data_IF_650189332617
#
_entry.id   IF_650189332617
#
_cell.length_a   1.000
_cell.length_b   1.000
_cell.length_c   1.000
_cell.angle_alpha   90.00
_cell.angle_beta   90.00
_cell.angle_gamma   90.00
#
_symmetry.space_group_name_H-M   'P 1'
#
loop_
_entity.id
_entity.type
_entity.pdbx_description
1 polymer ?
#
# COMPACT_ATOMS: atom_id res chain seq x y z
N UNK A 1 -5.14 12.18 -19.69
CA UNK A 1 -4.83 11.13 -19.13
C UNK A 1 -5.12 11.04 -17.65
N UNK A 2 -6.68 10.14 -17.69
CA UNK A 2 -7.30 10.07 -16.16
C UNK A 2 -7.03 10.25 -14.97
N UNK A 3 -7.24 10.94 -14.04
CA UNK A 3 -6.94 11.43 -12.58
C UNK A 3 -6.84 9.91 -11.80
N UNK A 4 -7.61 9.03 -12.06
CA UNK A 4 -7.36 7.65 -11.75
C UNK A 4 -6.46 6.86 -12.24
N UNK A 5 -5.77 6.89 -13.26
CA UNK A 5 -4.85 6.32 -13.86
C UNK A 5 -3.57 6.81 -13.19
N UNK A 6 -3.42 7.88 -12.76
CA UNK A 6 -2.04 8.75 -12.12
C UNK A 6 -1.98 8.43 -10.97
N UNK A 7 -3.13 8.25 -10.19
CA UNK A 7 -3.12 7.43 -9.05
C UNK A 7 -2.62 6.01 -8.95
N UNK A 8 -3.08 5.43 -9.84
CA UNK A 8 -2.77 3.49 -9.72
C UNK A 8 -1.10 3.30 -10.34
N UNK A 9 -0.55 4.40 -11.10
CA UNK A 9 0.68 4.57 -11.35
C UNK A 9 1.41 4.95 -9.76
N UNK A 10 0.82 6.05 -9.48
CA UNK A 10 0.89 6.37 -7.95
C UNK A 10 1.01 5.06 -6.96
N UNK A 11 0.30 4.49 -6.81
CA UNK A 11 0.23 3.21 -6.13
C UNK A 11 1.26 2.80 -6.01
N UNK A 12 1.60 1.84 -7.49
CA UNK A 12 2.38 0.76 -7.71
C UNK A 12 3.65 1.59 -7.40
N UNK A 13 4.10 2.64 -7.59
CA UNK A 13 5.50 3.43 -7.35
C UNK A 13 5.96 3.23 -6.17
N UNK A 14 5.31 3.45 -5.18
CA UNK A 14 5.34 3.14 -3.31
C UNK A 14 5.41 2.01 -3.25
N UNK A 15 4.14 1.17 -3.85
CA UNK A 15 4.91 -0.41 -3.04
C UNK A 15 5.31 -1.43 -4.32
N UNK A 16 5.34 -1.60 -5.78
CA UNK A 16 6.08 -2.49 -6.96
C UNK A 16 7.06 -1.65 -7.33
N UNK A 17 7.39 -0.50 -7.11
CA UNK A 17 8.73 0.09 -7.93
C UNK A 17 9.32 -0.08 -7.47
N UNK A 18 11.34 0.21 -8.08
CA UNK A 18 12.16 0.12 -7.62
C UNK A 18 13.14 1.17 -6.28
N UNK A 19 11.77 2.10 -5.92
CA UNK A 19 12.13 3.11 -4.89
C UNK A 19 10.98 2.82 -4.22
N UNK A 20 10.17 1.66 -4.05
CA UNK A 20 9.03 1.04 -2.76
C UNK A 20 9.09 1.74 -1.58
N UNK A 21 8.46 1.50 -1.30
CA UNK A 21 8.63 1.43 0.45
C UNK A 21 9.60 0.33 1.09
N UNK A 22 8.38 -1.20 0.31
CA UNK A 22 9.51 -2.22 0.56
C UNK A 22 10.63 -2.38 0.56
N UNK A 23 11.15 -1.90 -0.80
CA UNK A 23 12.73 -1.74 -0.73
C UNK A 23 13.43 -0.68 -0.05
N UNK A 24 12.74 0.18 0.33
CA UNK A 24 13.48 1.53 1.45
C UNK A 24 13.53 0.61 2.79
N UNK A 25 12.86 0.03 3.27
CA UNK A 25 12.87 -0.84 4.43
C UNK A 25 13.76 -1.81 4.11
N UNK A 26 13.40 -2.91 3.25
CA UNK A 26 14.95 -3.65 3.61
C UNK A 26 16.35 -2.97 3.22
N UNK A 27 16.54 -1.93 2.88
CA UNK A 27 17.62 -1.24 2.74
C UNK A 27 18.13 -0.30 3.53
N UNK A 28 16.73 -0.13 4.75
CA UNK A 28 17.42 0.80 5.71
C UNK A 28 17.22 1.76 5.38
N UNK A 29 16.53 2.55 4.49
CA UNK A 29 16.12 3.44 3.71
C UNK A 29 15.46 4.74 4.58
N UNK A 30 15.25 6.14 4.53
CA UNK A 30 13.96 6.30 6.02
C UNK A 30 13.41 6.39 4.69
N UNK A 31 12.07 6.51 5.60
CA UNK A 31 10.27 6.76 4.84
C UNK A 31 9.94 7.96 5.66
N UNK A 32 9.40 8.84 4.90
CA UNK A 32 8.77 9.88 5.54
C UNK A 32 6.95 9.97 5.89
N UNK A 33 6.96 10.23 6.68
CA UNK A 33 5.64 10.03 7.54
C UNK A 33 4.85 10.54 5.64
N UNK A 34 5.02 11.54 5.43
CA UNK A 34 4.33 12.31 4.44
C UNK A 34 4.46 11.54 2.99
N UNK A 35 4.97 10.89 2.71
CA UNK A 35 4.77 10.02 1.45
C UNK A 35 3.96 8.70 1.91
N UNK A 36 3.90 8.54 3.22
CA UNK A 36 3.16 7.06 3.92
C UNK A 36 1.71 8.33 3.85
N UNK A 37 1.37 9.06 3.90
CA UNK A 37 0.08 9.66 3.93
C UNK A 37 -0.56 10.30 2.19
N UNK A 38 0.49 10.44 1.25
CA UNK A 38 0.36 9.94 0.11
C UNK A 38 -0.12 8.91 -0.25
N UNK A 39 0.52 7.90 -0.52
CA UNK A 39 0.21 6.32 -0.29
C UNK A 39 -1.24 6.39 -0.23
N UNK A 40 -1.55 6.59 1.32
CA UNK A 40 -2.48 6.09 1.70
C UNK A 40 -3.96 6.55 1.09
N UNK A 41 -3.62 8.15 1.02
CA UNK A 41 -4.83 8.88 0.26
C UNK A 41 -5.07 8.18 -1.37
N UNK A 42 -4.02 8.27 -2.24
CA UNK A 42 -4.16 7.51 -3.10
C UNK A 42 -4.96 6.58 -3.37
N UNK A 43 -4.71 4.88 -2.34
CA UNK A 43 -5.75 3.84 -2.09
C UNK A 43 -7.12 4.12 -1.82
N UNK A 44 -7.16 5.60 -0.92
CA UNK A 44 -8.40 6.14 -0.29
C UNK A 44 -9.11 6.41 -1.72
N UNK A 45 -8.45 6.97 -2.41
CA UNK A 45 -9.01 7.63 -3.81
C UNK A 45 -9.68 5.98 -4.64
N UNK A 46 -8.61 5.69 -4.79
CA UNK A 46 -9.24 3.82 -5.55
C UNK A 46 -10.19 3.19 -4.72
N UNK A 47 -10.57 3.43 -3.57
CA UNK A 47 -11.20 2.64 -2.68
C UNK A 47 -12.71 3.28 -3.01
N UNK A 48 -12.74 4.20 -3.26
CA UNK A 48 -13.85 5.20 -3.69
C UNK A 48 -14.04 5.21 -4.93
N UNK A 49 -13.67 4.84 -5.67
CA UNK A 49 -13.94 5.02 -7.23
C UNK A 49 -14.19 3.47 -7.37
N UNK A 50 -13.14 2.61 -7.09
CA UNK A 50 -13.45 1.32 -7.10
C UNK A 50 -14.84 0.73 -6.58
N UNK A 51 -15.32 1.60 -5.63
CA UNK A 51 -16.87 0.75 -4.69
C UNK A 51 -17.95 0.98 -5.75
N UNK A 52 -18.14 1.52 -6.72
CA UNK A 52 -19.10 0.55 -7.68
C UNK A 52 -18.82 0.52 -8.57
N UNK A 53 -17.68 -0.32 -8.95
CA UNK A 53 -17.09 -0.45 -10.70
C UNK A 53 -16.97 -2.15 -10.12
N UNK A 54 -17.38 -3.13 -11.11
CA UNK A 54 -17.05 -4.56 -11.46
C UNK A 54 -16.03 -5.07 -11.34
N UNK A 55 -14.97 -4.41 -11.75
CA UNK A 55 -13.67 -4.51 -12.47
C UNK A 55 -12.18 -3.71 -11.17
N UNK A 56 -11.29 -4.66 -10.38
CA UNK A 56 -10.10 -3.92 -9.98
C UNK A 56 -9.45 -4.37 -10.99
N UNK A 57 -8.75 -3.09 -11.80
CA UNK A 57 -7.12 -4.03 -12.17
C UNK A 57 -6.55 -4.59 -11.85
N UNK A 58 -5.90 -5.65 -12.41
CA UNK A 58 -5.02 -6.33 -11.86
C UNK A 58 -3.41 -6.03 -11.06
N UNK A 59 -3.10 -5.24 -11.41
CA UNK A 59 -1.74 -4.32 -11.22
C UNK A 59 -2.04 -3.32 -9.94
N UNK A 60 -3.95 -3.44 -9.91
CA UNK A 60 -3.95 -2.72 -8.45
C UNK A 60 -4.06 -4.00 -7.46
N UNK A 61 -4.72 -5.11 -7.66
CA UNK A 61 -4.63 -6.34 -6.99
C UNK A 61 -3.32 -6.80 -6.49
N UNK A 62 -2.10 -6.72 -7.42
CA UNK A 62 -0.61 -7.29 -7.06
C UNK A 62 -0.17 -6.01 -5.83
N UNK A 63 -0.46 -4.71 -5.93
CA UNK A 63 0.09 -4.30 -4.76
C UNK A 63 -0.41 -4.63 -3.05
N UNK A 64 -1.49 -5.42 -3.15
CA UNK A 64 -1.92 -5.94 -1.85
C UNK A 64 -1.59 -7.20 -1.31
N UNK A 65 -0.90 -7.94 -2.33
CA UNK A 65 -0.62 -8.88 -2.43
C UNK A 65 -0.01 -9.28 -1.15
N UNK A 66 0.22 -9.78 0.07
CA UNK A 66 1.34 -10.63 1.36
C UNK A 66 1.92 -8.44 1.87
N UNK A 67 0.74 -7.63 1.53
CA UNK A 67 1.10 -6.11 1.97
C UNK A 67 1.33 -6.04 3.36
N UNK A 68 1.05 -6.88 4.43
CA UNK A 68 1.64 -6.69 5.50
C UNK A 68 2.52 -7.39 5.69
N UNK A 69 2.80 -8.06 5.37
CA UNK A 69 4.32 -8.86 5.39
C UNK A 69 5.37 -7.95 4.74
N UNK A 70 5.29 -7.24 4.16
CA UNK A 70 6.29 -6.06 3.64
C UNK A 70 6.76 -5.14 4.81
N UNK A 71 5.57 -4.99 6.06
CA UNK A 71 5.77 -3.65 6.97
C UNK A 71 6.45 -4.56 8.38
N UNK A 72 6.40 -6.20 8.59
CA UNK A 72 6.50 -6.99 9.36
C UNK A 72 7.75 -7.04 8.89
N UNK A 73 8.65 -6.44 10.15
CA UNK A 73 9.98 -6.50 10.02
C UNK A 73 10.92 -6.79 11.29
N UNK A 74 10.55 -8.33 12.03
CA UNK A 74 11.23 -8.39 13.26
C UNK A 74 12.76 -8.93 13.10
N UNK A 75 13.23 -8.85 12.09
CA UNK A 75 14.32 -9.22 11.79
C UNK A 75 15.30 -8.66 10.87
N UNK A 76 14.81 -7.21 11.06
CA UNK A 76 15.50 -5.68 10.30
C UNK A 76 15.89 -4.98 11.87
N UNK A 77 17.03 -4.71 12.18
CA UNK A 77 17.43 -3.91 13.25
C UNK A 77 17.36 -2.75 13.40
N UNK A 78 16.22 -2.63 13.54
CA UNK A 78 15.39 -1.48 13.87
C UNK A 78 14.77 -1.27 15.05
N UNK A 79 14.60 0.43 15.72
CA UNK A 79 14.39 0.88 16.90
C UNK A 79 13.18 -0.01 17.24
N UNK A 80 12.73 -0.30 17.90
CA UNK A 80 11.17 -0.56 18.39
C UNK A 80 10.27 0.30 17.77
N UNK A 81 10.24 1.57 18.28
CA UNK A 81 9.56 2.69 17.25
C UNK A 81 9.28 2.80 15.84
N UNK A 82 10.71 2.41 15.49
CA UNK A 82 10.41 2.22 13.80
C UNK A 82 9.71 0.64 13.44
N UNK A 83 9.95 -0.32 14.12
CA UNK A 83 9.24 -1.57 13.92
C UNK A 83 7.54 -1.42 14.42
N UNK A 84 7.46 -0.50 15.47
CA UNK A 84 5.94 0.06 15.76
C UNK A 84 5.15 0.42 14.62
N UNK A 85 5.49 1.65 14.06
CA UNK A 85 5.18 2.75 12.58
C UNK A 85 5.56 1.72 11.69
N UNK A 86 6.28 0.85 11.20
CA UNK A 86 5.93 0.08 10.29
C UNK A 86 4.89 -1.05 10.34
N UNK A 87 4.22 -1.55 11.49
CA UNK A 87 3.68 -2.02 11.81
C UNK A 87 2.12 -1.72 11.38
N UNK A 88 2.22 -0.10 12.57
CA UNK A 88 0.85 0.39 11.70
C UNK A 88 0.76 0.92 10.41
N UNK A 89 1.81 1.16 9.68
CA UNK A 89 1.56 1.07 8.13
C UNK A 89 1.24 -0.13 7.73
N UNK A 90 1.37 -0.96 7.99
CA UNK A 90 1.15 -2.65 7.56
C UNK A 90 -0.31 -2.46 7.67
N UNK A 91 -0.74 -2.60 9.05
CA UNK A 91 -1.70 -2.09 9.59
C UNK A 91 -3.04 -1.57 8.68
N UNK A 92 -3.03 -0.39 8.40
CA UNK A 92 -3.51 0.88 8.11
C UNK A 92 -4.03 0.63 6.14
N UNK A 93 -2.91 0.25 5.55
CA UNK A 93 -2.64 -0.67 4.24
C UNK A 93 -3.42 -1.85 3.92
N UNK A 94 -3.38 -2.71 4.97
CA UNK A 94 -4.01 -3.87 4.85
C UNK A 94 -5.27 -3.53 5.48
N UNK A 95 -6.00 -2.74 5.82
CA UNK A 95 -7.58 -1.93 5.76
C UNK A 95 -8.07 -1.84 4.74
N UNK A 96 -7.06 -1.06 4.16
CA UNK A 96 -7.40 -0.35 2.94
C UNK A 96 -7.54 -1.03 1.64
N UNK A 97 -6.54 -2.05 1.68
CA UNK A 97 -6.86 -3.15 0.75
C UNK A 97 -8.35 -4.19 1.19
N UNK A 98 -8.58 -4.24 2.75
CA UNK A 98 -9.95 -5.10 2.67
C UNK A 98 -11.17 -4.29 1.97
N UNK A 99 -10.79 -2.62 2.72
CA UNK A 99 -11.81 -2.00 1.92
C UNK A 99 -12.16 -1.70 0.92
N UNK A 100 -10.88 -2.04 -0.15
CA UNK A 100 -11.06 -1.85 -1.61
C UNK A 100 -11.54 -3.20 -2.27
N UNK A 101 -11.24 -4.22 -1.81
CA UNK A 101 -11.52 -5.70 -2.18
C UNK A 101 -12.90 -6.42 -1.57
N UNK A 102 -13.50 -5.49 -0.59
CA UNK A 102 -14.52 -5.90 0.06
C UNK A 102 -15.73 -6.56 -0.86
N UNK A 103 -16.05 -5.65 -1.91
CA UNK A 103 -16.94 -6.40 -3.01
C UNK A 103 -16.33 -7.74 -3.93
N UNK A 104 -15.29 -7.96 -3.96
CA UNK A 104 -14.96 -9.08 -4.85
C UNK A 104 -15.34 -10.23 -3.86
N UNK A 105 -16.22 -10.65 -3.17
CA UNK A 105 -16.65 -11.60 -2.71
C UNK A 105 -16.96 -12.76 -3.63
N UNK A 106 -16.24 -13.31 -3.92
CA UNK A 106 -16.39 -14.73 -4.77
C UNK A 106 -17.71 -14.61 -5.98
N UNK A 107 -17.45 -14.93 -6.64
CA UNK A 107 -18.64 -15.43 -7.30
C UNK A 107 -17.52 -16.67 -8.43
#
# INVERSE_FOLDING_TARGET
MNDISKIVELVEDYLLGDNSFPVRIREKREIKQDEFEILKKGIEKLCDYYKEEDFIPKRIALCFVDISNFFFVPNLSYSESEIERFEDYGIALSELGNKLFSKQSIR
#
